data_IF_952555985774
#
_entry.id   IF_952555985774
#
_cell.length_a   1.000
_cell.length_b   1.000
_cell.length_c   1.000
_cell.angle_alpha   90.00
_cell.angle_beta   90.00
_cell.angle_gamma   90.00
#
_symmetry.space_group_name_H-M   'P 1'
#
loop_
_entity.id
_entity.type
_entity.pdbx_description
1 polymer ?
#
# COMPACT_ATOMS: atom_id res chain seq x y z
N UNK A 1 -8.75 -8.21 -12.62
CA UNK A 1 -9.39 -8.78 -12.35
C UNK A 1 -9.14 -9.67 -10.97
N UNK A 2 -7.77 -9.89 -10.62
CA UNK A 2 -7.51 -10.33 -9.41
C UNK A 2 -7.99 -9.47 -8.34
N UNK A 3 -7.44 -8.40 -8.49
CA UNK A 3 -7.60 -7.07 -7.31
C UNK A 3 -8.64 -6.92 -6.88
N UNK A 4 -9.56 -7.13 -7.99
CA UNK A 4 -11.40 -6.85 -8.39
C UNK A 4 -11.59 -8.10 -7.04
N UNK A 5 -11.68 -8.97 -7.42
CA UNK A 5 -11.89 -9.93 -6.91
C UNK A 5 -11.69 -10.70 -5.35
N UNK A 6 -10.55 -10.30 -4.83
CA UNK A 6 -10.04 -9.57 -3.79
C UNK A 6 -10.86 -8.67 -2.85
N UNK A 7 -10.85 -7.14 -3.08
CA UNK A 7 -11.77 -6.41 -2.67
C UNK A 7 -13.12 -6.91 -2.76
N UNK A 8 -13.64 -7.30 -3.61
CA UNK A 8 -15.16 -7.73 -3.72
C UNK A 8 -15.42 -9.01 -2.45
N UNK A 9 -14.29 -9.76 -2.43
CA UNK A 9 -14.39 -10.59 -1.19
C UNK A 9 -14.23 -9.89 0.64
N UNK A 10 -13.65 -9.28 0.23
CA UNK A 10 -13.47 -8.11 1.56
C UNK A 10 -14.50 -7.14 1.66
N UNK A 11 -15.31 -6.84 0.56
CA UNK A 11 -16.58 -6.28 0.62
C UNK A 11 -17.77 -7.05 1.28
N UNK A 12 -17.99 -8.14 0.82
CA UNK A 12 -18.90 -9.17 0.64
C UNK A 12 -18.82 -9.78 2.26
N UNK A 13 -17.83 -9.67 2.98
CA UNK A 13 -17.29 -10.48 4.41
C UNK A 13 -17.41 -9.08 5.43
N UNK A 14 -17.48 -7.80 5.13
CA UNK A 14 -17.47 -6.78 5.80
C UNK A 14 -16.36 -6.47 6.31
N UNK A 15 -15.36 -6.64 5.56
CA UNK A 15 -13.92 -6.32 5.67
C UNK A 15 -13.25 -5.60 5.30
N UNK A 16 -13.90 -4.73 4.24
CA UNK A 16 -13.37 -4.09 3.63
C UNK A 16 -12.88 -1.97 3.86
N UNK A 17 -14.36 -1.82 5.34
CA UNK A 17 -13.59 -0.57 5.69
C UNK A 17 -12.33 -0.47 7.17
N UNK A 18 -12.35 -1.58 7.19
CA UNK A 18 -11.49 -2.40 8.18
C UNK A 18 -10.29 -2.87 8.19
N UNK A 19 -10.05 -2.93 6.89
CA UNK A 19 -8.64 -3.27 6.25
C UNK A 19 -7.74 -2.41 5.50
N UNK A 20 -6.31 -2.50 6.01
CA UNK A 20 -4.99 -1.52 5.47
C UNK A 20 -5.61 -2.81 3.70
N UNK A 21 -5.03 -1.56 2.41
CA UNK A 21 -4.66 -2.32 1.61
C UNK A 21 -3.56 -1.53 0.62
N UNK A 22 -2.68 -2.13 0.29
CA UNK A 22 -1.46 -1.69 -0.21
C UNK A 22 -1.24 -2.43 -1.59
N UNK A 23 -1.36 -1.49 -2.80
CA UNK A 23 -1.05 -2.56 -4.13
C UNK A 23 0.35 -1.69 -4.53
N UNK A 24 1.82 -2.43 -5.20
CA UNK A 24 2.81 -1.87 -5.17
C UNK A 24 3.16 -2.54 -5.93
N UNK A 25 4.70 -2.70 -6.31
CA UNK A 25 5.22 -3.21 -7.65
C UNK A 25 6.24 -3.33 -6.96
N UNK A 26 7.52 -5.10 -6.62
CA UNK A 26 8.89 -4.96 -6.44
C UNK A 26 9.77 -4.08 -6.93
N UNK A 27 9.57 -4.35 -8.28
CA UNK A 27 10.83 -3.76 -9.00
C UNK A 27 10.04 -2.79 -10.18
N UNK A 28 10.40 -1.83 -11.20
CA UNK A 28 10.39 -1.28 -12.41
C UNK A 28 10.44 -2.43 -13.30
N UNK A 29 9.09 -2.48 -14.38
CA UNK A 29 9.18 -3.14 -15.72
C UNK A 29 10.12 -2.58 -16.43
N UNK A 30 11.03 -3.72 -16.72
CA UNK A 30 12.55 -3.65 -17.60
C UNK A 30 11.87 -3.86 -18.95
N UNK A 31 11.59 -2.03 -19.18
CA UNK A 31 11.89 -2.01 -20.81
C UNK A 31 12.37 -0.38 -20.47
N UNK A 32 13.71 -0.66 -20.16
CA UNK A 32 14.31 0.92 -19.90
C UNK A 32 15.32 1.01 -18.45
N UNK A 33 16.45 1.92 -18.54
CA UNK A 33 17.51 1.84 -17.31
C UNK A 33 16.82 1.72 -15.81
N UNK A 34 17.58 1.03 -15.37
CA UNK A 34 16.93 0.89 -14.13
C UNK A 34 16.87 2.68 -12.98
N UNK A 35 16.43 2.57 -12.32
CA UNK A 35 15.95 3.92 -11.07
C UNK A 35 14.05 4.21 -11.99
N UNK A 36 13.59 3.89 -12.05
CA UNK A 36 11.94 4.16 -12.60
C UNK A 36 11.41 3.95 -11.13
N UNK A 37 10.12 4.98 -10.49
CA UNK A 37 9.18 4.95 -9.63
C UNK A 37 8.58 3.70 -10.25
N UNK A 38 8.54 3.06 -9.04
CA UNK A 38 7.57 2.00 -8.64
C UNK A 38 6.08 2.52 -8.55
N UNK A 39 4.84 1.41 -8.95
CA UNK A 39 3.71 2.05 -8.34
C UNK A 39 3.46 1.94 -6.48
N UNK A 40 2.77 2.83 -6.22
CA UNK A 40 2.27 2.66 -4.72
C UNK A 40 0.81 3.27 -4.52
N UNK A 41 -0.17 2.59 -4.50
CA UNK A 41 -1.44 2.98 -4.15
C UNK A 41 -1.97 2.56 -2.82
N UNK A 42 -2.48 2.99 -1.54
CA UNK A 42 -2.67 2.76 -0.01
C UNK A 42 -4.11 3.14 0.17
N UNK A 43 -5.14 2.34 0.20
CA UNK A 43 -6.66 2.60 1.30
C UNK A 43 -6.00 2.44 2.99
N UNK A 44 -6.45 3.69 3.33
CA UNK A 44 -6.21 3.20 4.99
C UNK A 44 -7.75 3.40 5.83
N UNK A 45 -8.36 2.86 6.49
CA UNK A 45 -9.24 2.77 7.13
C UNK A 45 -9.20 4.15 7.81
N UNK A 46 -10.61 5.14 7.53
CA UNK A 46 -10.92 6.55 7.85
C UNK A 46 -9.86 7.44 7.73
N UNK A 47 -8.92 6.69 6.81
CA UNK A 47 -8.12 8.25 6.07
C UNK A 47 -9.25 9.01 4.55
N UNK A 48 -8.99 10.18 4.62
CA UNK A 48 -9.31 10.52 3.35
C UNK A 48 -8.77 9.77 1.68
N UNK A 49 -10.12 10.20 1.24
CA UNK A 49 -10.01 8.83 -0.62
C UNK A 49 -9.15 9.81 -1.37
N UNK A 50 -8.35 9.81 -2.60
CA UNK A 50 -8.54 10.39 -3.58
C UNK A 50 -6.85 11.22 -3.43
N UNK A 51 -6.72 11.35 -2.01
CA UNK A 51 -5.25 12.15 -1.98
C UNK A 51 -3.88 12.19 -3.13
N UNK A 52 -3.30 12.65 -3.69
CA UNK A 52 -1.88 12.50 -4.33
C UNK A 52 -1.18 12.60 -3.39
N UNK A 53 0.50 12.32 -3.26
CA UNK A 53 1.15 12.22 -2.55
C UNK A 53 2.39 12.54 -3.57
N UNK A 54 2.88 13.52 -3.16
CA UNK A 54 4.42 13.55 -4.27
C UNK A 54 5.72 13.48 -3.60
N UNK A 55 5.99 13.23 -2.52
CA UNK A 55 7.10 13.23 -1.46
C UNK A 55 7.08 11.95 -1.87
N UNK A 56 9.08 12.10 -1.95
CA UNK A 56 9.50 11.19 -2.52
C UNK A 56 9.26 9.76 -1.06
N UNK A 57 9.18 8.72 -1.64
CA UNK A 57 8.85 7.42 -0.68
C UNK A 57 10.13 5.99 -0.81
N UNK A 58 10.24 5.25 -0.19
CA UNK A 58 10.87 3.65 -0.75
C UNK A 58 10.07 2.68 -0.66
N UNK A 59 10.05 1.44 -0.67
CA UNK A 59 9.61 -0.08 -0.85
C UNK A 59 10.04 -0.01 0.80
N UNK A 60 10.66 0.52 1.56
CA UNK A 60 11.45 0.28 3.00
C UNK A 60 10.49 1.09 4.02
N UNK A 61 9.46 1.89 3.23
CA UNK A 61 8.30 2.77 4.06
C UNK A 61 7.52 2.01 4.66
N UNK A 62 7.12 0.79 3.39
CA UNK A 62 5.79 0.05 4.10
C UNK A 62 5.95 -0.81 5.36
N UNK A 63 7.11 -0.91 6.19
CA UNK A 63 6.92 -1.88 7.18
C UNK A 63 7.03 -0.86 8.30
N UNK A 64 7.51 0.25 8.26
CA UNK A 64 7.63 1.06 9.63
C UNK A 64 5.90 1.98 9.82
N UNK A 65 5.40 2.21 8.19
CA UNK A 65 3.84 2.42 8.42
C UNK A 65 3.32 1.62 8.86
N UNK A 66 3.01 0.05 8.28
CA UNK A 66 2.21 -0.74 8.86
C UNK A 66 2.15 -0.88 10.73
N UNK A 67 3.84 -0.71 11.13
CA UNK A 67 3.73 -0.63 12.17
C UNK A 67 3.28 0.55 13.17
N UNK A 68 3.75 1.66 12.53
CA UNK A 68 2.37 2.80 12.94
C UNK A 68 1.33 2.93 13.11
N UNK A 69 0.34 2.28 12.22
CA UNK A 69 -0.92 2.58 11.56
C UNK A 69 -1.62 0.89 13.05
N UNK A 70 -0.48 0.03 13.05
CA UNK A 70 -0.92 -1.27 14.27
C UNK A 70 -0.80 -0.50 15.83
N UNK A 71 -0.06 0.38 15.93
CA UNK A 71 0.56 1.21 17.06
C UNK A 71 1.55 0.00 17.88
N UNK A 72 2.32 -0.45 17.21
CA UNK A 72 3.59 -1.62 16.84
C UNK A 72 4.58 -0.58 17.18
N UNK A 73 5.39 -0.66 18.58
CA UNK A 73 6.80 -0.06 17.98
C UNK A 73 7.46 -0.79 16.76
N UNK A 74 8.17 0.24 16.32
CA UNK A 74 9.43 0.07 14.94
C UNK A 74 10.21 -0.78 15.34
N UNK A 75 10.61 -2.07 14.64
CA UNK A 75 12.09 -2.70 15.56
C UNK A 75 13.46 -1.97 14.88
N UNK A 76 14.28 -2.09 15.99
CA UNK A 76 15.45 -1.53 15.44
C UNK A 76 16.28 -2.36 14.37
N UNK A 77 16.09 -3.30 13.88
CA UNK A 77 16.30 -4.03 13.06
C UNK A 77 16.40 -3.89 11.44
#
# INVERSE_FOLDING_TARGET
EEVETIIQLLKKHGHYEDTLLILTTDHEYIWGSSGHPIALMMRVPGFPKGRIISERTWMLDVAPTIFNLLGIAIPDW
#
